data_IF_628861202895
#
_entry.id   IF_628861202895
#
_cell.length_a   1.000
_cell.length_b   1.000
_cell.length_c   1.000
_cell.angle_alpha   90.00
_cell.angle_beta   90.00
_cell.angle_gamma   90.00
#
_symmetry.space_group_name_H-M   'P 1'
#
loop_
_entity.id
_entity.type
_entity.pdbx_description
1 polymer ?
#
# COMPACT_ATOMS: atom_id res chain seq x y z
N UNK A 1 10.38 25.51 -30.49
CA UNK A 1 10.53 24.71 -29.50
C UNK A 1 8.94 24.79 -28.73
N UNK A 2 9.05 25.91 -27.75
CA UNK A 2 7.69 26.58 -26.67
C UNK A 2 6.49 25.96 -27.51
N UNK A 3 6.31 26.15 -28.73
CA UNK A 3 5.17 25.48 -29.23
C UNK A 3 4.45 24.09 -28.91
N UNK A 4 5.76 23.06 -29.14
CA UNK A 4 5.89 21.51 -29.01
C UNK A 4 6.00 21.27 -27.41
N UNK A 5 6.00 21.93 -26.67
CA UNK A 5 6.10 22.54 -25.13
C UNK A 5 4.72 22.01 -24.53
N UNK A 6 3.70 23.20 -25.16
CA UNK A 6 2.36 24.01 -24.58
C UNK A 6 1.30 23.07 -25.40
N UNK A 7 2.00 22.20 -26.47
CA UNK A 7 0.60 21.25 -27.00
C UNK A 7 0.99 19.78 -26.08
N UNK A 8 2.36 19.49 -25.85
CA UNK A 8 2.51 18.21 -25.16
C UNK A 8 1.88 18.13 -23.28
N UNK A 9 1.93 19.77 -22.61
CA UNK A 9 0.99 19.89 -21.47
C UNK A 9 -0.26 19.72 -21.10
N UNK A 10 -1.03 20.17 -22.84
CA UNK A 10 -2.54 20.30 -23.16
C UNK A 10 -3.03 18.46 -23.22
N UNK A 11 -2.04 17.83 -23.89
CA UNK A 11 -1.86 16.56 -23.86
C UNK A 11 -1.94 15.49 -22.97
N UNK A 12 -1.43 15.74 -21.90
CA UNK A 12 -0.95 15.61 -20.70
C UNK A 12 -2.25 16.31 -20.03
N UNK A 13 -2.71 16.94 -19.79
CA UNK A 13 -3.89 17.38 -18.83
C UNK A 13 -5.27 17.02 -19.21
N UNK A 14 -5.29 16.76 -20.72
CA UNK A 14 -6.46 15.78 -21.04
C UNK A 14 -6.67 14.18 -21.17
N UNK A 15 -5.39 13.68 -21.24
CA UNK A 15 -5.44 12.23 -20.56
C UNK A 15 -5.39 12.34 -18.91
N UNK A 16 -4.88 12.98 -18.37
CA UNK A 16 -5.60 13.35 -16.88
C UNK A 16 -6.85 13.23 -16.28
N UNK A 17 -7.63 14.77 -17.37
CA UNK A 17 -8.81 14.64 -17.38
C UNK A 17 -9.92 13.20 -17.57
N UNK A 18 -9.47 12.86 -18.60
CA UNK A 18 -10.06 11.44 -18.84
C UNK A 18 -9.52 10.48 -18.39
N UNK A 19 -8.87 10.23 -17.30
CA UNK A 19 -8.79 8.97 -16.47
C UNK A 19 -9.59 9.98 -14.87
N UNK A 20 -9.41 10.57 -14.98
CA UNK A 20 -10.17 10.85 -13.55
C UNK A 20 -11.47 10.63 -14.10
N UNK A 21 -12.58 11.32 -14.87
CA UNK A 21 -13.66 10.91 -15.32
C UNK A 21 -14.05 9.69 -15.27
N UNK A 22 -13.27 8.78 -15.93
CA UNK A 22 -13.51 7.32 -15.57
C UNK A 22 -13.48 6.76 -13.98
N UNK A 23 -12.38 7.08 -13.46
CA UNK A 23 -12.24 7.16 -12.21
C UNK A 23 -13.54 7.43 -11.09
N UNK A 24 -13.90 8.15 -11.66
CA UNK A 24 -15.21 8.73 -10.63
C UNK A 24 -16.52 7.74 -11.69
N UNK A 25 -16.73 7.80 -12.25
CA UNK A 25 -17.48 7.12 -13.23
C UNK A 25 -17.31 5.48 -12.97
N UNK A 26 -16.45 4.77 -12.59
CA UNK A 26 -16.27 3.66 -11.88
C UNK A 26 -16.44 3.37 -10.46
N UNK A 27 -16.30 4.34 -9.78
CA UNK A 27 -16.59 4.71 -8.35
C UNK A 27 -17.98 5.04 -7.95
N UNK A 28 -18.64 5.48 -8.90
CA UNK A 28 -20.04 6.11 -9.04
C UNK A 28 -21.34 5.00 -8.13
N UNK A 29 -21.68 5.50 -7.03
CA UNK A 29 -23.30 4.72 -6.57
C UNK A 29 -23.80 3.73 -7.32
N UNK A 30 -24.09 4.68 -8.32
CA UNK A 30 -25.06 3.89 -9.66
C UNK A 30 -24.70 2.89 -10.52
N UNK A 31 -22.97 2.44 -10.32
CA UNK A 31 -22.27 1.40 -11.24
C UNK A 31 -22.69 0.27 -10.28
N UNK A 32 -23.36 -0.59 -10.85
CA UNK A 32 -23.93 -1.98 -10.17
C UNK A 32 -22.19 -3.17 -10.34
N UNK A 33 -20.88 -2.48 -11.41
CA UNK A 33 -19.68 -2.95 -10.82
C UNK A 33 -18.88 -2.25 -10.05
N UNK A 34 -19.44 -1.49 -9.45
CA UNK A 34 -18.63 -0.52 -8.18
C UNK A 34 -18.02 -1.50 -7.32
N UNK A 35 -16.93 -1.27 -6.69
CA UNK A 35 -15.85 -1.96 -6.04
C UNK A 35 -15.77 -0.80 -4.23
N UNK A 36 -16.74 -0.77 -3.20
CA UNK A 36 -16.78 -0.32 -2.04
C UNK A 36 -15.80 -0.18 -1.93
N UNK A 37 -15.34 1.33 -1.61
CA UNK A 37 -14.39 2.28 -0.90
C UNK A 37 -14.29 0.97 0.35
N UNK A 38 -13.27 0.60 1.31
CA UNK A 38 -12.62 0.68 2.35
C UNK A 38 -13.02 2.09 2.85
N UNK A 39 -13.79 1.49 4.36
CA UNK A 39 -14.78 2.54 5.30
C UNK A 39 -13.70 3.12 6.33
N UNK A 40 -13.40 4.00 6.39
CA UNK A 40 -12.50 4.39 7.75
C UNK A 40 -12.91 4.15 8.54
N UNK A 41 -14.20 4.51 9.13
CA UNK A 41 -14.82 4.56 10.09
C UNK A 41 -14.53 3.25 10.83
N UNK A 42 -14.72 1.99 10.61
CA UNK A 42 -14.40 0.81 10.75
C UNK A 42 -13.19 0.67 11.86
N UNK A 43 -12.19 1.37 11.88
CA UNK A 43 -11.23 1.50 12.54
C UNK A 43 -11.08 2.28 13.57
N UNK A 44 -12.18 3.24 13.78
CA UNK A 44 -12.48 4.34 15.15
C UNK A 44 -11.94 3.65 16.12
N UNK A 45 -11.62 4.37 16.69
CA UNK A 45 -10.61 4.08 18.21
C UNK A 45 -10.00 2.42 18.45
N UNK A 46 -9.57 1.61 17.14
CA UNK A 46 -8.82 0.66 16.86
C UNK A 46 -7.04 0.97 17.35
N UNK A 47 -6.45 -0.03 17.88
CA UNK A 47 -5.35 -0.35 17.53
C UNK A 47 -5.16 -1.23 16.25
N UNK A 48 -3.89 -0.22 15.54
CA UNK A 48 -3.64 -1.15 14.43
C UNK A 48 -2.31 -1.02 14.09
N UNK A 49 -2.23 -2.47 13.99
CA UNK A 49 -0.10 -2.68 13.33
C UNK A 49 -0.56 -2.97 11.75
N UNK A 50 1.00 -2.24 10.73
CA UNK A 50 0.86 -2.59 9.80
C UNK A 50 2.18 -3.01 10.06
N UNK A 51 2.40 -4.24 8.61
CA UNK A 51 3.56 -5.09 8.74
C UNK A 51 3.83 -5.15 7.72
N UNK A 52 5.39 -4.09 6.92
CA UNK A 52 5.92 -3.99 5.49
C UNK A 52 6.82 -5.37 5.57
N UNK A 53 7.52 -5.68 4.55
CA UNK A 53 7.98 -6.77 4.60
C UNK A 53 9.77 -6.79 4.39
N UNK A 54 10.50 -5.34 4.97
CA UNK A 54 11.61 -5.22 4.78
C UNK A 54 12.16 -6.35 5.93
N UNK A 55 13.39 -6.74 5.54
CA UNK A 55 14.52 -7.65 6.19
C UNK A 55 14.26 -7.11 7.57
N UNK A 56 14.38 -6.05 8.42
CA UNK A 56 14.05 -5.89 9.60
C UNK A 56 12.93 -6.20 10.39
N UNK A 57 11.71 -6.43 9.77
CA UNK A 57 10.57 -6.82 10.47
C UNK A 57 11.23 -7.91 11.03
N UNK A 58 11.71 -8.64 11.55
CA UNK A 58 11.97 -9.18 12.76
C UNK A 58 12.45 -8.58 14.42
N UNK A 59 13.64 -8.16 14.08
CA UNK A 59 14.19 -6.90 14.77
C UNK A 59 12.98 -6.16 15.31
N UNK A 60 12.68 -5.49 14.67
CA UNK A 60 11.07 -4.53 14.68
C UNK A 60 9.72 -4.94 15.48
N UNK A 61 10.08 -6.47 15.80
CA UNK A 61 8.94 -7.36 16.48
C UNK A 61 9.30 -8.32 17.84
N UNK A 62 10.95 -7.85 18.13
CA UNK A 62 11.46 -8.52 19.53
C UNK A 62 10.31 -8.78 20.38
N UNK A 63 9.70 -6.85 20.35
CA UNK A 63 8.76 -7.35 21.87
C UNK A 63 7.44 -7.29 21.42
N UNK A 64 7.02 -7.62 20.49
CA UNK A 64 5.39 -7.73 20.00
C UNK A 64 5.04 -8.43 19.74
N UNK A 65 3.67 -8.54 20.69
CA UNK A 65 2.76 -9.75 20.00
C UNK A 65 1.72 -8.98 19.17
N UNK A 66 2.00 -9.33 18.01
CA UNK A 66 0.99 -9.10 16.84
C UNK A 66 -0.43 -9.11 17.62
N UNK A 67 -0.31 -10.66 17.24
CA UNK A 67 -2.11 -10.74 17.78
C UNK A 67 -2.62 -10.42 18.54
N UNK A 68 -2.30 -9.16 19.74
CA UNK A 68 -2.88 -8.38 20.56
C UNK A 68 -3.73 -7.06 19.84
N UNK A 69 -3.51 -6.66 18.54
CA UNK A 69 -3.92 -5.47 18.05
C UNK A 69 -5.21 -6.04 17.24
N UNK A 70 -6.16 -4.78 17.37
CA UNK A 70 -7.61 -4.89 17.05
C UNK A 70 -7.37 -5.28 15.24
N UNK A 71 -6.62 -4.47 14.70
CA UNK A 71 -6.54 -5.12 13.09
C UNK A 71 -5.46 -5.25 12.76
N UNK A 72 -4.80 -6.31 12.12
CA UNK A 72 -3.61 -6.46 11.54
C UNK A 72 -3.56 -6.52 10.15
N UNK A 73 -2.37 -5.58 9.72
CA UNK A 73 -2.44 -5.12 8.46
C UNK A 73 -1.37 -5.81 7.65
N UNK A 74 -1.39 -6.30 6.57
CA UNK A 74 -0.11 -6.84 5.70
C UNK A 74 -0.44 -6.17 4.16
N UNK A 75 0.98 -6.33 3.34
CA UNK A 75 1.01 -6.33 2.14
C UNK A 75 1.46 -7.31 1.23
N UNK A 76 0.62 -7.26 -0.01
CA UNK A 76 0.84 -8.21 -0.86
C UNK A 76 1.04 -9.81 -0.24
N UNK A 77 2.72 -10.26 -0.75
CA UNK A 77 3.11 -11.78 -0.11
C UNK A 77 3.18 -12.23 1.02
N UNK A 78 3.06 -10.80 1.99
CA UNK A 78 2.87 -11.03 3.37
C UNK A 78 2.12 -12.05 4.61
N UNK A 79 1.30 -12.45 3.55
CA UNK A 79 0.45 -13.08 3.87
C UNK A 79 0.85 -14.62 3.67
N UNK A 80 1.96 -15.19 2.82
CA UNK A 80 2.43 -16.39 2.63
C UNK A 80 3.84 -16.69 3.96
N UNK A 81 4.53 -15.26 3.79
CA UNK A 81 5.35 -15.17 4.73
C UNK A 81 4.84 -15.26 6.16
N UNK A 82 3.43 -15.08 6.74
CA UNK A 82 2.63 -15.16 7.75
C UNK A 82 2.94 -16.65 8.16
N UNK A 83 2.55 -17.12 7.46
CA UNK A 83 2.57 -18.62 7.80
C UNK A 83 3.66 -19.54 7.63
N UNK A 84 4.67 -19.12 7.18
CA UNK A 84 6.06 -19.47 7.16
C UNK A 84 6.86 -19.16 8.58
N UNK A 85 6.59 -18.72 9.34
CA UNK A 85 7.30 -17.76 10.14
C UNK A 85 6.92 -18.29 11.86
N UNK A 86 7.06 -19.65 12.18
CA UNK A 86 6.06 -19.91 13.14
C UNK A 86 5.56 -19.15 14.24
N UNK A 87 4.19 -18.30 13.62
CA UNK A 87 3.56 -17.45 14.47
C UNK A 87 4.07 -16.25 14.72
N UNK A 88 5.21 -15.94 14.82
CA UNK A 88 5.72 -14.53 14.93
C UNK A 88 5.05 -13.48 14.41
N UNK A 89 4.79 -13.82 13.12
CA UNK A 89 3.69 -12.72 12.62
C UNK A 89 2.37 -12.59 12.79
N UNK A 90 2.04 -12.85 13.77
CA UNK A 90 0.59 -13.35 14.19
C UNK A 90 -0.28 -13.97 13.30
N UNK A 91 -1.23 -14.91 14.06
CA UNK A 91 -2.03 -15.71 13.47
C UNK A 91 -3.57 -15.67 12.40
N UNK A 92 -3.37 -14.00 11.68
CA UNK A 92 -4.54 -13.33 11.56
C UNK A 92 -4.38 -11.84 10.43
N UNK A 93 -4.77 -11.90 9.30
CA UNK A 93 -4.57 -10.88 8.45
C UNK A 93 -6.22 -10.10 8.45
N UNK A 94 -6.56 -8.92 9.06
CA UNK A 94 -7.49 -8.42 8.99
C UNK A 94 -7.81 -7.74 7.33
N UNK A 95 -6.80 -6.94 7.27
CA UNK A 95 -6.69 -5.79 6.16
C UNK A 95 -5.43 -6.58 5.06
N UNK A 96 -5.40 -6.56 4.24
CA UNK A 96 -4.71 -6.98 2.84
C UNK A 96 -4.90 -6.15 2.22
N UNK A 97 -3.38 -5.16 2.05
CA UNK A 97 -3.38 -4.53 0.70
C UNK A 97 -2.20 -5.24 0.09
N UNK A 98 -2.84 -5.48 -1.72
CA UNK A 98 -2.48 -6.59 -2.79
C UNK A 98 -2.16 -5.85 -3.48
N UNK A 99 -1.48 -5.48 -4.87
CA UNK A 99 -1.57 -5.11 -5.63
C UNK A 99 -2.40 -6.12 -6.99
N UNK A 100 -2.62 -6.69 -6.19
CA UNK A 100 -3.31 -8.05 -7.78
C UNK A 100 -2.51 -8.41 -8.68
N UNK A 101 -1.09 -8.34 -8.80
CA UNK A 101 -0.25 -9.23 -9.75
C UNK A 101 -0.35 -10.34 -9.30
N UNK A 102 -0.59 -11.25 -9.59
CA UNK A 102 -0.61 -12.74 -8.99
C UNK A 102 0.66 -13.64 -9.43
N UNK A 103 0.58 -13.45 -10.36
CA UNK A 103 1.35 -14.30 -11.91
C UNK A 103 2.64 -13.29 -12.47
N UNK A 104 3.67 -13.32 -12.84
CA UNK A 104 4.71 -13.67 -13.71
C UNK A 104 5.94 -13.11 -12.95
N UNK A 105 6.78 -12.41 -13.09
CA UNK A 105 7.90 -11.79 -12.85
C UNK A 105 8.68 -10.93 -11.61
N UNK A 106 7.19 -10.25 -11.40
CA UNK A 106 6.49 -8.70 -11.37
C UNK A 106 5.37 -9.11 -10.09
N UNK A 107 4.87 -10.59 -9.56
CA UNK A 107 4.55 -11.26 -9.04
C UNK A 107 4.19 -10.37 -7.80
N UNK A 108 3.39 -9.77 -6.94
CA UNK A 108 3.16 -9.77 -5.76
C UNK A 108 2.90 -11.14 -5.10
N UNK A 109 2.71 -12.23 -5.19
CA UNK A 109 2.64 -13.65 -4.46
C UNK A 109 0.92 -13.23 -4.64
N UNK A 110 0.73 -14.86 -5.10
CA UNK A 110 -0.58 -15.51 -5.57
C UNK A 110 -1.48 -15.15 -3.81
N UNK A 111 -2.89 -14.64 -4.12
CA UNK A 111 -4.00 -14.76 -3.16
C UNK A 111 -5.23 -15.31 -3.65
N UNK A 112 -4.90 -17.09 -3.39
CA UNK A 112 -6.33 -17.56 -3.68
C UNK A 112 -7.10 -17.64 -2.34
N UNK A 113 -8.80 -17.42 -2.83
CA UNK A 113 -9.69 -17.50 -1.74
C UNK A 113 -9.65 -18.15 -0.57
N UNK A 114 -8.84 -19.33 -0.96
CA UNK A 114 -8.90 -20.68 -0.04
C UNK A 114 -6.93 -19.84 1.57
N UNK A 115 -6.35 -19.48 1.10
CA UNK A 115 -5.04 -18.77 1.54
C UNK A 115 -5.74 -17.74 2.41
N UNK A 116 -6.55 -16.64 1.83
CA UNK A 116 -7.32 -15.28 2.27
C UNK A 116 -8.32 -16.06 4.10
N UNK A 117 -8.60 -16.63 3.24
CA UNK A 117 -10.14 -17.82 4.54
C UNK A 117 -9.19 -18.59 4.87
N UNK A 118 -8.00 -19.18 5.46
CA UNK A 118 -6.82 -19.89 6.38
C UNK A 118 -6.69 -18.65 7.20
N UNK A 119 -6.00 -17.37 6.77
CA UNK A 119 -5.67 -16.18 7.50
C UNK A 119 -6.48 -15.15 8.13
N UNK A 120 -7.53 -15.78 7.76
CA UNK A 120 -8.73 -14.62 8.19
C UNK A 120 -9.44 -13.36 7.75
N UNK A 121 -8.31 -13.10 6.50
CA UNK A 121 -8.72 -12.21 5.82
C UNK A 121 -10.14 -11.53 5.43
N UNK A 122 -10.44 -9.98 6.07
CA UNK A 122 -11.87 -10.06 5.89
C UNK A 122 -11.81 -8.96 4.78
N UNK A 123 -10.72 -7.59 4.53
CA UNK A 123 -10.89 -6.99 3.60
C UNK A 123 -9.44 -7.10 2.46
N UNK A 124 -9.83 -7.62 1.51
CA UNK A 124 -8.95 -7.36 0.19
C UNK A 124 -8.49 -6.08 -0.24
N UNK A 125 -7.71 -5.40 -0.09
CA UNK A 125 -7.88 -3.78 -0.82
C UNK A 125 -6.62 -3.94 -1.84
N UNK A 126 -7.29 -3.34 -3.13
CA UNK A 126 -6.41 -2.84 -4.48
C UNK A 126 -6.55 -1.44 -4.30
N UNK A 127 -5.35 -0.84 -3.70
CA UNK A 127 -5.14 0.54 -4.54
C UNK A 127 -5.14 1.07 -5.85
N UNK A 128 -6.54 0.91 -5.92
CA UNK A 128 -6.84 1.42 -7.41
C UNK A 128 -6.60 3.25 -8.05
N UNK A 129 -4.76 3.29 -8.35
CA UNK A 129 -4.48 4.31 -9.12
C UNK A 129 -5.27 5.06 -10.51
N UNK A 130 -5.88 4.15 -10.86
CA UNK A 130 -6.33 4.46 -12.59
C UNK A 130 -5.55 4.43 -13.97
N UNK A 131 -4.79 2.73 -14.22
CA UNK A 131 -4.05 2.46 -14.66
C UNK A 131 -4.25 1.37 -16.01
N UNK A 132 -3.88 1.51 -17.13
CA UNK A 132 -3.90 0.22 -18.04
C UNK A 132 -3.92 -1.13 -16.98
N UNK A 133 -4.58 -2.13 -17.65
CA UNK A 133 -4.98 -3.65 -16.83
C UNK A 133 -4.92 -3.31 -15.39
N UNK A 134 -5.19 -2.36 -14.46
CA UNK A 134 -5.60 -2.34 -13.19
C UNK A 134 -6.95 -2.79 -12.81
N UNK A 135 -7.79 -1.97 -14.18
CA UNK A 135 -9.18 -2.38 -13.93
C UNK A 135 -9.69 -4.16 -14.15
N UNK A 136 -8.71 -4.49 -14.94
CA UNK A 136 -8.91 -5.86 -15.20
C UNK A 136 -8.76 -7.14 -14.24
N UNK A 137 -7.69 -6.72 -13.79
CA UNK A 137 -7.14 -7.68 -12.41
C UNK A 137 -8.59 -7.40 -11.22
N UNK A 138 -8.75 -6.67 -11.36
CA UNK A 138 -9.59 -6.06 -10.51
C UNK A 138 -11.21 -6.44 -10.20
N UNK A 139 -11.51 -6.90 -11.51
CA UNK A 139 -12.44 -7.46 -12.11
C UNK A 139 -12.23 -9.06 -11.67
N UNK A 140 -11.33 -9.58 -12.45
CA UNK A 140 -10.90 -10.89 -12.01
C UNK A 140 -10.96 -11.22 -10.56
N UNK A 141 -10.31 -10.60 -9.79
CA UNK A 141 -10.66 -10.97 -8.27
C UNK A 141 -12.06 -10.97 -7.82
N UNK A 142 -12.73 -9.84 -8.30
CA UNK A 142 -13.86 -9.63 -7.67
C UNK A 142 -14.47 -10.75 -8.09
N UNK A 143 -14.68 -11.64 -9.57
CA UNK A 143 -15.80 -12.40 -9.79
C UNK A 143 -15.22 -13.35 -8.78
N UNK A 144 -13.69 -13.87 -8.63
CA UNK A 144 -13.08 -14.89 -7.84
C UNK A 144 -13.38 -14.83 -6.64
N UNK A 145 -13.81 -13.49 -5.99
CA UNK A 145 -14.61 -13.70 -4.66
C UNK A 145 -16.00 -13.69 -4.52
N UNK A 146 -16.51 -13.55 -5.66
CA UNK A 146 -17.83 -13.52 -5.20
C UNK A 146 -18.39 -14.85 -4.85
N UNK A 147 -17.77 -15.91 -4.59
CA UNK A 147 -18.22 -17.10 -4.09
C UNK A 147 -17.85 -17.44 -2.72
N UNK A 148 -16.95 -16.06 -2.38
CA UNK A 148 -16.42 -16.29 -0.68
C UNK A 148 -17.09 -14.52 -0.18
N UNK A 149 -18.04 -15.16 0.38
CA UNK A 149 -18.75 -13.64 1.20
C UNK A 149 -17.74 -13.09 2.51
N UNK A 150 -16.93 -13.97 3.25
CA UNK A 150 -16.24 -13.61 3.79
C UNK A 150 -14.91 -12.67 3.73
N UNK A 151 -14.56 -12.55 2.60
CA UNK A 151 -13.47 -11.95 1.74
C UNK A 151 -13.90 -10.71 1.18
N UNK A 152 -14.49 -9.39 2.17
CA UNK A 152 -14.34 -8.18 0.44
C UNK A 152 -13.25 -7.70 -0.12
N UNK A 153 -13.67 -7.89 -1.01
CA UNK A 153 -12.99 -6.62 -1.84
C UNK A 153 -13.35 -5.03 -1.81
N UNK A 154 -12.28 -4.62 -1.41
CA UNK A 154 -12.39 -2.68 -1.84
C UNK A 154 -11.02 -1.88 -1.93
N UNK A 155 -11.25 -1.34 -2.07
CA UNK A 155 -10.72 0.70 -2.53
C UNK A 155 -10.35 1.29 -2.13
N UNK A 156 -9.35 2.15 -1.65
CA UNK A 156 -9.04 3.44 -1.25
C UNK A 156 -10.37 4.52 -1.77
N UNK A 157 -11.26 5.00 -1.53
CA UNK A 157 -11.77 6.03 -1.61
C UNK A 157 -11.06 7.10 -2.73
N UNK A 158 -12.14 7.48 -3.46
CA UNK A 158 -11.87 8.47 -4.94
C UNK A 158 -10.58 9.69 -4.18
N UNK A 159 -11.98 10.35 -2.92
CA UNK A 159 -11.25 11.32 -2.13
C UNK A 159 -9.97 11.47 -1.51
N UNK A 160 -9.77 10.05 -0.85
CA UNK A 160 -8.38 9.60 -0.66
C UNK A 160 -7.31 9.55 -1.65
N UNK A 161 -7.74 9.01 -2.88
CA UNK A 161 -6.72 9.23 -3.92
C UNK A 161 -6.35 9.96 -4.58
N UNK A 162 -7.17 10.82 -4.68
CA UNK A 162 -7.18 12.31 -4.89
C UNK A 162 -6.27 13.22 -4.30
N UNK A 163 -6.67 13.35 -2.84
CA UNK A 163 -5.66 13.89 -2.24
C UNK A 163 -4.30 13.40 -1.88
N UNK A 164 -4.29 12.17 -2.22
CA UNK A 164 -2.94 11.78 -2.01
C UNK A 164 -2.15 11.62 -3.00
N UNK A 165 -2.79 11.93 -4.52
CA UNK A 165 -1.85 12.38 -5.83
C UNK A 165 -1.24 13.37 -5.46
N UNK A 166 -2.27 14.60 -5.07
CA UNK A 166 -1.84 15.15 -5.08
C UNK A 166 -0.30 15.63 -3.86
N UNK A 167 -0.46 15.25 -3.07
CA UNK A 167 0.41 15.18 -2.13
C UNK A 167 2.18 14.39 -2.56
N UNK A 168 1.80 13.63 -3.42
CA UNK A 168 2.91 13.10 -4.32
C UNK A 168 2.91 13.47 -5.83
N UNK A 169 2.49 14.60 -5.99
CA UNK A 169 3.15 15.32 -6.50
C UNK A 169 2.73 14.47 -8.49
N UNK A 170 1.55 13.75 -8.46
CA UNK A 170 1.27 13.37 -9.68
C UNK A 170 1.68 11.78 -10.03
N UNK A 171 2.50 11.64 -8.65
CA UNK A 171 3.47 10.01 -8.82
C UNK A 171 2.18 9.23 -7.75
N UNK A 172 2.67 7.91 -8.07
CA UNK A 172 1.92 6.67 -7.60
C UNK A 172 2.72 6.28 -6.06
N UNK A 173 1.84 6.33 -4.96
CA UNK A 173 2.17 5.30 -3.57
C UNK A 173 2.45 3.95 -3.79
N UNK A 174 3.70 3.46 -3.37
CA UNK A 174 3.53 2.26 -3.07
C UNK A 174 2.54 1.60 -2.43
N UNK A 175 2.51 0.23 -2.58
CA UNK A 175 1.83 -0.57 -1.86
C UNK A 175 1.98 -0.17 -0.36
N UNK A 176 2.65 -0.01 0.29
CA UNK A 176 3.34 -0.05 1.38
C UNK A 176 2.76 1.57 2.26
N UNK A 177 3.21 2.72 1.29
CA UNK A 177 2.87 4.20 1.15
C UNK A 177 1.36 3.99 1.26
N UNK A 178 0.49 3.57 0.43
CA UNK A 178 -0.78 3.55 0.35
C UNK A 178 -1.60 3.29 1.70
N UNK A 179 -1.22 2.06 2.25
CA UNK A 179 -1.57 1.15 3.15
C UNK A 179 -1.01 2.29 4.92
N UNK A 180 -0.07 2.87 5.01
CA UNK A 180 0.12 3.59 5.99
C UNK A 180 -0.19 4.64 5.88
N UNK A 181 -0.80 5.74 4.68
CA UNK A 181 -1.03 6.88 4.33
C UNK A 181 -2.52 6.80 4.79
N UNK A 182 -2.86 5.68 4.25
CA UNK A 182 -4.53 5.31 5.11
C UNK A 182 -5.02 5.35 6.28
N UNK A 183 -4.18 4.71 6.56
CA UNK A 183 -4.14 4.51 8.28
C UNK A 183 -3.84 5.68 9.01
N UNK A 184 -3.04 6.80 8.94
CA UNK A 184 -2.66 7.48 9.27
C UNK A 184 -3.92 8.46 8.59
N UNK A 185 -4.67 8.93 7.94
CA UNK A 185 -5.96 9.48 8.01
C UNK A 185 -7.15 8.83 8.92
N UNK A 186 -6.94 7.63 9.22
CA UNK A 186 -7.92 7.24 9.94
C UNK A 186 -8.28 7.44 11.34
N UNK A 187 -9.15 7.48 12.01
CA UNK A 187 -9.62 7.95 13.74
C UNK A 187 -9.12 6.65 14.52
N UNK A 188 -7.82 6.47 13.99
CA UNK A 188 -7.25 4.92 15.08
C UNK A 188 -6.91 5.41 16.09
N UNK A 189 -6.82 4.60 17.56
CA UNK A 189 -6.48 5.04 18.85
C UNK A 189 -4.57 4.73 18.49
N UNK A 190 -4.58 3.74 17.76
CA UNK A 190 -2.83 3.57 18.35
C UNK A 190 -2.59 3.02 16.53
N UNK A 191 -1.48 3.22 15.93
CA UNK A 191 -0.98 2.94 14.49
C UNK A 191 0.19 2.83 14.82
N UNK A 192 0.78 1.53 14.46
CA UNK A 192 2.39 1.17 14.93
C UNK A 192 2.61 0.18 13.70
N UNK A 193 3.87 0.68 13.17
CA UNK A 193 4.82 0.41 11.72
C UNK A 193 5.87 -0.30 12.09
N UNK A 194 5.97 -1.78 11.64
CA UNK A 194 6.94 -2.11 11.60
C UNK A 194 7.43 -3.07 10.21
N UNK A 195 8.58 -3.29 9.95
CA UNK A 195 8.99 -3.43 8.55
C UNK A 195 9.20 -2.61 7.41
N UNK A 196 9.47 -1.54 7.42
CA UNK A 196 9.02 -0.75 6.36
C UNK A 196 10.85 0.34 6.41
N UNK A 197 11.52 0.10 5.66
CA UNK A 197 12.88 0.81 5.36
C UNK A 197 13.08 1.47 4.03
N UNK A 198 11.65 1.59 3.45
CA UNK A 198 11.61 2.47 1.73
C UNK A 198 12.62 2.12 0.90
N UNK A 199 12.81 0.78 0.97
CA UNK A 199 13.43 0.37 -0.38
C UNK A 199 15.48 0.55 0.05
N UNK A 200 15.25 0.52 1.39
CA UNK A 200 16.57 0.84 1.83
C UNK A 200 17.71 -0.55 2.03
N UNK A 201 16.91 -1.49 2.25
CA UNK A 201 16.98 -2.70 2.98
C UNK A 201 16.28 -3.55 1.84
N UNK A 202 17.11 -4.94 1.20
CA UNK A 202 16.26 -5.94 1.08
C UNK A 202 14.41 -6.45 2.06
N UNK A 203 14.18 -7.30 1.21
CA UNK A 203 12.58 -8.00 1.97
C UNK A 203 13.57 -9.41 2.74
N UNK A 204 12.55 -9.64 3.93
CA UNK A 204 12.73 -11.01 4.37
C UNK A 204 12.40 -11.79 3.48
N UNK A 205 13.58 -12.90 3.80
CA UNK A 205 13.77 -13.90 2.96
C UNK A 205 12.45 -14.97 3.11
N UNK A 206 12.32 -15.21 1.71
CA UNK A 206 10.46 -15.83 1.06
C UNK A 206 9.49 -14.53 1.03
N UNK A 207 9.79 -13.78 1.17
CA UNK A 207 8.96 -12.84 0.93
C UNK A 207 8.74 -12.29 -0.93
N UNK A 208 10.29 -12.12 -1.64
CA UNK A 208 10.33 -12.45 -2.70
C UNK A 208 11.53 -12.43 -3.07
N UNK A 209 11.78 -13.85 -3.59
CA UNK A 209 13.38 -13.94 -4.20
C UNK A 209 13.81 -13.24 -5.11
N UNK A 210 13.11 -12.20 -5.63
CA UNK A 210 13.83 -12.16 -6.69
C UNK A 210 14.48 -10.58 -6.38
N UNK A 211 14.36 -10.03 -4.90
CA UNK A 211 15.04 -8.98 -4.46
C UNK A 211 16.07 -9.35 -3.34
N UNK A 212 16.80 -9.67 -3.36
CA UNK A 212 17.95 -10.48 -2.92
C UNK A 212 18.80 -9.01 -1.66
N UNK A 213 19.00 -8.13 -2.82
CA UNK A 213 20.33 -6.80 -2.09
C UNK A 213 19.12 -5.71 -2.42
N UNK A 214 20.00 -4.68 -1.19
CA UNK A 214 19.02 -3.43 -0.93
C UNK A 214 19.57 -2.50 -3.02
N UNK A 215 20.39 -3.24 -3.48
CA UNK A 215 20.55 -2.47 -4.54
C UNK A 215 19.40 -2.95 -6.04
N UNK A 216 18.54 -4.46 -5.87
CA UNK A 216 17.98 -4.62 -6.42
C UNK A 216 16.39 -4.14 -5.75
N UNK A 217 16.05 -3.99 -4.65
CA UNK A 217 15.00 -2.79 -4.13
C UNK A 217 15.03 -1.79 -4.68
N UNK A 218 15.84 -1.18 -4.93
CA UNK A 218 15.66 0.48 -5.45
C UNK A 218 15.80 0.21 -6.95
N UNK A 219 16.64 -0.60 -7.61
CA UNK A 219 16.17 -1.09 -9.33
C UNK A 219 14.39 -1.74 -9.66
N UNK A 220 14.14 -1.86 -8.45
CA UNK A 220 12.95 -3.30 -8.67
C UNK A 220 11.63 -1.75 -8.69
N UNK A 221 12.20 -0.46 -7.89
CA UNK A 221 10.79 0.83 -8.00
C UNK A 221 11.76 1.51 -9.11
N UNK A 222 12.96 1.66 -9.25
CA UNK A 222 12.84 2.98 -10.41
C UNK A 222 12.63 2.04 -11.57
N UNK A 223 12.90 0.95 -11.97
CA UNK A 223 12.20 0.07 -12.86
C UNK A 223 10.56 0.08 -13.33
N UNK A 224 10.18 1.01 -12.22
CA UNK A 224 8.56 1.23 -12.56
C UNK A 224 8.33 2.95 -13.08
N UNK A 225 9.64 3.51 -12.85
CA UNK A 225 9.48 5.09 -12.90
C UNK A 225 8.03 6.00 -12.76
N UNK A 226 7.60 4.80 -11.54
CA UNK A 226 5.94 5.86 -11.51
C UNK A 226 5.96 6.07 -9.83
N UNK A 227 6.98 5.49 -8.73
CA UNK A 227 7.25 5.83 -7.44
C UNK A 227 8.33 7.06 -7.27
N UNK A 228 7.55 7.39 -6.63
CA UNK A 228 8.74 8.41 -5.91
C UNK A 228 9.17 8.01 -4.18
N UNK A 229 10.20 7.29 -3.92
CA UNK A 229 9.90 7.13 -2.33
C UNK A 229 10.66 8.01 -1.55
N UNK A 230 11.60 8.86 -1.84
CA UNK A 230 11.86 10.19 -0.96
C UNK A 230 10.63 10.93 -1.34
N UNK A 231 10.12 11.35 -1.99
CA UNK A 231 8.57 12.12 -2.02
C UNK A 231 7.45 11.39 -0.82
N UNK A 232 7.44 10.01 -1.31
CA UNK A 232 6.75 9.03 -0.24
C UNK A 232 6.96 8.95 1.16
N UNK A 233 8.33 9.22 1.59
CA UNK A 233 8.99 9.17 3.08
C UNK A 233 8.49 10.76 3.36
N UNK A 234 8.82 11.77 2.50
CA UNK A 234 8.57 13.33 3.08
C UNK A 234 6.97 13.59 3.29
N UNK A 235 6.10 12.62 2.88
CA UNK A 235 4.75 12.86 2.98
C UNK A 235 4.16 11.89 4.44
N UNK A 236 4.80 10.78 4.50
CA UNK A 236 4.57 9.87 5.91
C UNK A 236 5.27 10.53 6.90
N UNK A 237 6.23 11.02 6.96
CA UNK A 237 7.05 12.21 7.67
C UNK A 237 5.75 12.90 8.25
N UNK A 238 5.24 13.83 7.47
CA UNK A 238 4.29 15.25 7.55
C UNK A 238 2.91 14.45 8.46
N UNK A 239 2.85 13.06 7.88
CA UNK A 239 1.44 12.65 8.27
C UNK A 239 1.20 12.43 9.55
N UNK A 240 2.88 11.23 9.73
CA UNK A 240 2.75 11.06 11.31
C UNK A 240 2.77 12.11 12.33
N UNK A 241 3.33 13.27 12.20
CA UNK A 241 3.34 14.42 12.89
C UNK A 241 1.86 14.68 12.82
N UNK A 242 1.39 15.16 12.01
CA UNK A 242 -0.69 15.37 11.78
C UNK A 242 -1.44 14.19 12.70
N UNK A 243 -0.57 12.97 12.13
CA UNK A 243 -1.89 12.13 13.33
C UNK A 243 -1.43 12.14 14.87
N UNK A 244 -0.22 12.48 14.96
CA UNK A 244 0.08 12.67 16.62
C UNK A 244 -0.64 14.10 17.04
N UNK A 245 -1.08 14.74 16.24
CA UNK A 245 -1.35 16.40 16.77
C UNK A 245 -3.08 15.90 17.00
N UNK A 246 -3.60 15.51 16.03
CA UNK A 246 -5.10 14.83 16.45
C UNK A 246 -5.59 13.70 17.31
N UNK A 247 -4.18 12.96 18.29
CA UNK A 247 -3.83 12.50 19.21
C UNK A 247 -3.91 11.03 18.90
N UNK A 248 -3.75 10.56 17.72
CA UNK A 248 -3.25 9.35 17.35
C UNK A 248 -2.25 8.95 17.55
N UNK A 249 -1.82 7.39 18.91
CA UNK A 249 -0.93 7.29 19.18
C UNK A 249 -0.02 6.56 17.94
N UNK A 250 1.30 7.04 17.87
CA UNK A 250 1.56 6.69 16.11
C UNK A 250 3.37 5.84 16.64
N UNK A 251 3.29 4.68 16.90
CA UNK A 251 4.60 4.14 16.93
C UNK A 251 5.34 3.46 15.43
N UNK A 252 6.61 4.03 15.50
CA UNK A 252 7.39 3.27 14.89
C UNK A 252 8.01 2.40 15.13
N UNK A 253 8.41 1.14 14.33
CA UNK A 253 9.71 0.12 15.40
C UNK A 253 10.79 0.60 14.66
N UNK A 254 12.05 0.41 15.41
CA UNK A 254 13.52 1.16 15.54
C UNK A 254 13.64 1.10 14.17
N UNK A 255 14.00 0.25 13.26
CA UNK A 255 14.85 0.44 11.88
C UNK A 255 13.63 1.31 10.90
N UNK A 256 12.00 0.88 11.07
CA UNK A 256 11.39 2.19 10.74
C UNK A 256 11.79 3.83 11.28
N UNK A 257 11.70 3.99 12.19
CA UNK A 257 11.96 5.52 12.44
C UNK A 257 13.09 5.96 12.29
N UNK A 258 14.53 4.96 12.19
CA UNK A 258 15.48 5.09 11.43
C UNK A 258 15.62 5.65 9.79
N UNK A 259 15.19 5.00 9.28
CA UNK A 259 15.03 4.91 7.82
C UNK A 259 14.08 5.78 7.20
N UNK A 260 12.87 5.91 8.24
CA UNK A 260 12.03 7.00 7.87
C UNK A 260 12.80 8.42 8.15
N UNK A 261 13.85 8.70 8.92
CA UNK A 261 14.15 9.91 9.15
C UNK A 261 15.92 9.74 8.63
N UNK A 262 15.97 9.01 8.00
CA UNK A 262 17.30 9.47 6.91
C UNK A 262 17.38 9.84 5.41
N UNK A 263 18.19 10.55 5.41
CA UNK A 263 18.08 10.61 3.88
C UNK A 263 18.29 9.70 3.35
N UNK A 264 17.62 9.80 1.93
CA UNK A 264 17.22 9.33 1.03
C UNK A 264 18.56 9.63 -0.41
N UNK A 265 19.44 8.39 -0.39
CA UNK A 265 20.50 8.74 -1.65
C UNK A 265 19.49 7.64 -2.67
N UNK A 266 18.57 8.44 -3.40
CA UNK A 266 17.66 8.16 -4.45
C UNK A 266 18.30 9.48 -5.50
N UNK A 267 18.51 8.69 -6.56
CA UNK A 267 18.64 9.82 -7.68
C UNK A 267 17.42 10.78 -7.62
N UNK A 268 17.80 12.27 -7.89
CA UNK A 268 16.48 12.77 -7.66
C UNK A 268 15.75 12.79 -9.21
N UNK A 269 14.69 12.23 -9.63
CA UNK A 269 14.24 12.01 -10.69
C UNK A 269 13.89 13.81 -11.49
N UNK A 270 14.80 13.96 -12.32
CA UNK A 270 14.52 15.50 -12.66
C UNK A 270 12.63 15.75 -13.43
N UNK A 271 12.73 16.70 -12.23
CA UNK A 271 11.55 17.07 -12.67
C UNK A 271 11.11 17.44 -13.73
N UNK A 272 11.26 17.40 -15.63
CA UNK A 272 11.01 18.25 -16.70
C UNK A 272 9.23 18.14 -17.26
#
# INVERSE_FOLDING_TARGET
MALRQGLLGLGRNIDLLQRWLRFRLSASALNPWRIPPLNSDMFRGKRVVILGPARTLFDDLEDLVVDSFDVIVRLNNGIALALECDGRLGSRTDVLFHNLNEQGQRSAGSIPPALLLAHKVQYCVFPHWGFKGSKARLFEKKAELSAYPQVSLAVPSVRFCEKLRRKLHGHQPTIGTSAILFFLECDVRELQLHGFTFFQTPYVEGYNDTVKTSKDAREWVAASMVHDPAQEKRVILHEVAQARERGVKVVLGKNVAHHLHEATDFPEMDHD
#
